data_IF_156224886050
#
_entry.id   IF_156224886050
#
_cell.length_a   1.000
_cell.length_b   1.000
_cell.length_c   1.000
_cell.angle_alpha   90.00
_cell.angle_beta   90.00
_cell.angle_gamma   90.00
#
_symmetry.space_group_name_H-M   'P 1'
#
loop_
_entity.id
_entity.type
_entity.pdbx_description
1 polymer ?
#
# COMPACT_ATOMS: atom_id res chain seq x y z
N UNK A 1 -2.66 -24.27 -14.03
CA UNK A 1 -1.82 -23.14 -15.14
C UNK A 1 -1.02 -22.32 -13.69
N UNK A 2 0.30 -22.30 -14.66
CA UNK A 2 1.49 -21.56 -13.50
C UNK A 2 1.84 -20.26 -14.21
N UNK A 3 1.53 -19.50 -12.95
CA UNK A 3 1.68 -17.88 -13.47
C UNK A 3 2.95 -17.19 -12.97
N UNK A 4 3.93 -16.64 -13.56
CA UNK A 4 4.91 -15.57 -13.12
C UNK A 4 4.37 -14.47 -12.50
N UNK A 5 4.37 -14.74 -11.49
CA UNK A 5 3.72 -13.30 -10.56
C UNK A 5 4.73 -12.37 -10.00
N UNK A 6 4.82 -11.32 -10.65
CA UNK A 6 6.12 -9.84 -10.60
C UNK A 6 5.39 -9.04 -9.33
N UNK A 7 5.59 -9.05 -8.17
CA UNK A 7 5.86 -7.64 -7.20
C UNK A 7 7.01 -6.81 -7.13
N UNK A 8 6.76 -6.05 -8.05
CA UNK A 8 7.62 -4.61 -8.03
C UNK A 8 7.82 -3.82 -7.11
N UNK A 9 8.41 -3.90 -5.88
CA UNK A 9 8.29 -2.74 -5.05
C UNK A 9 9.22 -1.62 -4.86
N UNK A 10 9.29 -0.90 -3.73
CA UNK A 10 10.33 0.09 -3.43
C UNK A 10 11.71 -0.40 -3.11
N UNK A 11 11.69 -1.16 -2.50
CA UNK A 11 13.11 -1.54 -2.33
C UNK A 11 13.89 -3.06 -2.91
N UNK A 12 12.57 -3.55 -3.89
CA UNK A 12 12.93 -4.86 -4.40
C UNK A 12 12.10 -5.34 -5.12
N UNK A 13 12.17 -6.12 -6.29
CA UNK A 13 11.41 -6.43 -6.77
C UNK A 13 11.34 -8.72 -6.85
N UNK A 14 9.89 -8.91 -6.40
CA UNK A 14 10.03 -10.50 -6.10
C UNK A 14 9.17 -10.89 -7.61
N UNK A 15 9.66 -12.01 -7.62
CA UNK A 15 8.67 -12.82 -8.56
C UNK A 15 8.63 -14.46 -8.25
N UNK A 16 7.67 -14.85 -8.03
CA UNK A 16 7.41 -16.22 -7.82
C UNK A 16 6.97 -16.94 -9.18
N UNK A 17 6.63 -18.51 -9.12
CA UNK A 17 6.30 -18.92 -9.81
C UNK A 17 5.24 -19.60 -9.21
N UNK A 18 3.67 -19.46 -9.40
CA UNK A 18 2.50 -19.99 -8.75
C UNK A 18 1.59 -20.49 -9.30
N UNK A 19 1.74 -22.40 -9.17
CA UNK A 19 0.62 -23.19 -9.41
C UNK A 19 -0.30 -22.91 -8.98
N UNK A 20 -1.21 -24.34 -9.17
CA UNK A 20 -2.57 -24.44 -9.01
C UNK A 20 -3.05 -24.12 -7.36
N UNK A 21 -4.13 -23.50 -7.10
CA UNK A 21 -4.82 -23.79 -5.65
C UNK A 21 -3.47 -22.59 -4.68
N UNK A 22 -2.66 -21.67 -5.82
CA UNK A 22 -1.61 -20.65 -5.31
C UNK A 22 -0.55 -21.49 -4.99
N UNK A 23 -0.20 -22.37 -5.18
CA UNK A 23 1.19 -23.26 -4.79
C UNK A 23 2.42 -22.41 -5.19
N UNK A 24 3.55 -21.98 -4.27
CA UNK A 24 4.56 -21.19 -4.76
C UNK A 24 5.76 -22.15 -4.56
N UNK A 25 5.64 -22.54 -6.20
CA UNK A 25 6.45 -23.30 -6.73
C UNK A 25 8.16 -22.55 -6.62
N UNK A 26 8.53 -21.70 -6.74
CA UNK A 26 9.84 -21.24 -6.26
C UNK A 26 9.85 -19.14 -6.55
N UNK A 27 10.55 -18.66 -5.82
CA UNK A 27 10.93 -17.30 -5.42
C UNK A 27 12.13 -16.99 -5.63
N UNK A 28 11.86 -15.79 -6.48
CA UNK A 28 13.34 -14.87 -6.53
C UNK A 28 12.86 -13.42 -6.75
N UNK A 29 14.32 -12.53 -5.87
CA UNK A 29 14.39 -11.43 -5.38
C UNK A 29 15.19 -10.76 -6.14
N UNK A 30 15.45 -9.18 -6.31
CA UNK A 30 16.21 -8.47 -6.79
C UNK A 30 16.28 -6.99 -6.15
N UNK A 31 17.17 -6.96 -5.56
CA UNK A 31 17.38 -5.43 -4.80
C UNK A 31 17.15 -4.37 -5.95
N UNK A 32 16.23 -3.74 -5.57
CA UNK A 32 16.05 -1.64 -6.10
C UNK A 32 16.80 -0.95 -4.82
N UNK A 33 17.27 -0.07 -5.02
CA UNK A 33 17.99 0.81 -4.65
C UNK A 33 17.22 2.44 -4.63
N UNK A 34 16.28 2.85 -3.34
CA UNK A 34 15.98 4.28 -3.50
C UNK A 34 16.91 5.20 -2.92
N UNK A 35 17.23 6.48 -3.66
CA UNK A 35 17.84 7.24 -3.91
C UNK A 35 17.12 8.57 -2.94
N UNK A 36 18.02 9.20 -1.84
CA UNK A 36 17.03 10.26 -0.80
C UNK A 36 18.12 11.22 -0.97
N UNK A 37 18.06 12.12 -2.19
CA UNK A 37 19.05 13.19 -2.21
C UNK A 37 18.85 14.45 -1.60
N UNK A 38 17.94 14.87 -0.70
CA UNK A 38 17.51 15.67 0.32
C UNK A 38 16.11 16.45 -0.29
N UNK A 39 15.83 17.19 0.87
CA UNK A 39 14.59 18.17 0.68
C UNK A 39 13.17 17.47 0.33
N UNK A 40 13.23 15.95 1.25
CA UNK A 40 12.17 14.94 0.89
C UNK A 40 11.96 14.83 0.12
N UNK A 41 12.96 14.41 -1.41
CA UNK A 41 13.19 13.98 -2.73
C UNK A 41 13.63 12.47 -1.90
N UNK A 42 12.38 11.25 -2.82
CA UNK A 42 13.01 10.26 -3.11
C UNK A 42 12.91 9.71 -4.61
N UNK A 43 13.92 9.48 -5.03
CA UNK A 43 14.21 8.55 -6.28
C UNK A 43 14.54 7.54 -6.50
N UNK A 44 14.30 6.08 -7.50
CA UNK A 44 14.56 5.20 -7.84
C UNK A 44 15.44 5.32 -9.45
N UNK A 45 16.24 4.75 -10.07
CA UNK A 45 16.57 4.59 -11.27
C UNK A 45 15.49 3.22 -11.85
N UNK A 46 14.85 4.04 -13.21
CA UNK A 46 13.83 3.26 -13.79
C UNK A 46 14.86 2.15 -15.04
N UNK A 47 16.18 2.00 -14.80
CA UNK A 47 17.06 1.27 -15.64
C UNK A 47 17.17 -0.32 -14.61
N UNK A 48 17.31 0.50 -13.20
CA UNK A 48 17.58 -0.65 -12.10
C UNK A 48 16.42 -1.82 -11.82
N UNK A 49 15.59 -0.76 -11.83
CA UNK A 49 13.95 -1.03 -11.85
C UNK A 49 13.14 -2.66 -12.76
N UNK A 50 13.67 -2.05 -13.69
CA UNK A 50 13.69 -2.62 -15.40
C UNK A 50 14.34 -3.90 -15.01
N UNK A 51 15.30 -3.86 -14.70
CA UNK A 51 16.34 -5.06 -14.65
C UNK A 51 16.19 -5.42 -13.55
N UNK A 52 15.81 -5.55 -12.40
CA UNK A 52 15.18 -6.06 -11.50
C UNK A 52 13.87 -6.82 -11.93
N UNK A 53 13.03 -6.47 -12.47
CA UNK A 53 11.50 -7.12 -13.00
C UNK A 53 12.26 -8.62 -14.09
N UNK A 54 13.33 -8.16 -15.03
CA UNK A 54 13.52 -9.21 -16.01
C UNK A 54 14.57 -10.39 -15.14
N UNK A 55 15.33 -9.74 -14.33
CA UNK A 55 16.13 -10.58 -13.77
C UNK A 55 14.97 -11.47 -12.39
N UNK A 56 14.63 -10.79 -11.69
CA UNK A 56 13.60 -11.73 -10.88
C UNK A 56 12.54 -12.73 -11.47
N UNK A 57 12.29 -12.33 -12.48
CA UNK A 57 10.98 -13.30 -13.41
C UNK A 57 11.58 -14.25 -13.77
N UNK A 58 13.30 -14.55 -14.71
CA UNK A 58 13.73 -15.71 -15.24
C UNK A 58 14.14 -16.34 -14.41
N UNK A 59 14.99 -15.89 -12.86
CA UNK A 59 15.19 -16.24 -11.68
C UNK A 59 13.86 -17.67 -11.60
N UNK A 60 12.99 -16.86 -10.89
CA UNK A 60 12.04 -17.35 -10.96
C UNK A 60 11.40 -18.53 -11.42
N UNK A 61 11.58 -18.39 -12.89
CA UNK A 61 11.09 -19.27 -13.69
C UNK A 61 11.80 -20.50 -13.93
N UNK A 62 13.19 -20.43 -14.64
CA UNK A 62 14.98 -20.89 -13.91
C UNK A 62 14.29 -22.18 -12.81
N UNK A 63 14.41 -21.47 -11.52
CA UNK A 63 14.25 -22.67 -10.10
C UNK A 63 13.24 -23.24 -10.45
N UNK A 64 11.78 -22.50 -10.54
CA UNK A 64 10.57 -23.74 -10.59
C UNK A 64 10.67 -24.88 -11.61
N UNK A 65 11.16 -24.62 -12.63
CA UNK A 65 11.31 -26.00 -13.60
C UNK A 65 10.33 -25.98 -14.58
N UNK A 66 9.42 -25.32 -14.95
CA UNK A 66 7.55 -25.67 -15.02
C UNK A 66 7.05 -24.23 -16.25
N UNK A 67 6.92 -25.71 -17.16
CA UNK A 67 6.21 -24.46 -17.78
C UNK A 67 5.32 -23.08 -17.40
N UNK A 68 5.18 -22.01 -17.41
CA UNK A 68 4.54 -20.93 -17.21
C UNK A 68 3.75 -20.20 -18.27
N UNK A 69 2.45 -19.88 -18.27
CA UNK A 69 1.44 -20.03 -18.74
C UNK A 69 0.92 -18.14 -19.27
N UNK A 70 1.51 -17.36 -17.93
CA UNK A 70 1.26 -16.28 -18.56
C UNK A 70 1.71 -15.23 -17.18
N UNK A 71 2.06 -13.87 -17.49
CA UNK A 71 2.24 -13.43 -16.29
C UNK A 71 1.67 -11.91 -15.83
N UNK A 72 1.76 -11.58 -14.32
CA UNK A 72 0.67 -11.04 -14.21
C UNK A 72 1.93 -9.94 -13.29
N UNK A 73 1.71 -8.60 -12.99
CA UNK A 73 2.51 -7.75 -12.63
C UNK A 73 1.73 -7.03 -11.62
N UNK A 74 2.37 -7.12 -10.12
CA UNK A 74 1.72 -5.73 -9.38
C UNK A 74 3.02 -4.72 -9.17
N UNK A 75 2.75 -3.32 -9.03
CA UNK A 75 3.36 -2.59 -8.73
C UNK A 75 3.37 -1.58 -7.87
N UNK A 76 4.50 -0.75 -7.21
CA UNK A 76 4.09 -0.16 -6.08
C UNK A 76 3.40 1.09 -6.93
N UNK A 77 2.11 1.73 -6.41
CA UNK A 77 1.19 3.03 -6.29
C UNK A 77 2.23 4.05 -6.57
N UNK A 78 1.64 4.81 -7.23
CA UNK A 78 1.81 6.15 -7.13
C UNK A 78 3.01 7.13 -7.35
N UNK A 79 3.93 6.05 -8.03
CA UNK A 79 5.87 6.41 -8.13
C UNK A 79 5.52 6.97 -10.06
N UNK A 80 5.78 7.55 -10.40
CA UNK A 80 5.68 8.27 -11.80
C UNK A 80 6.88 8.66 -12.46
N UNK A 81 7.13 8.74 -13.53
CA UNK A 81 8.26 9.11 -14.18
C UNK A 81 7.72 9.99 -15.80
N UNK A 82 9.16 10.82 -15.72
CA UNK A 82 8.45 11.14 -17.34
C UNK A 82 9.33 10.54 -18.49
N UNK A 83 9.36 9.74 -19.76
CA UNK A 83 9.76 8.72 -20.52
C UNK A 83 9.24 9.38 -21.98
N UNK A 84 9.79 8.77 -23.31
CA UNK A 84 9.61 8.89 -24.43
C UNK A 84 8.98 7.95 -25.04
N UNK A 85 7.61 7.79 -25.21
CA UNK A 85 6.57 6.78 -25.75
C UNK A 85 7.06 6.29 -26.67
N UNK A 86 8.01 6.78 -27.87
CA UNK A 86 8.69 5.97 -29.11
C UNK A 86 9.67 5.27 -28.65
N UNK A 87 10.64 5.08 -28.09
CA UNK A 87 11.60 4.53 -27.77
C UNK A 87 11.38 3.96 -26.00
N UNK A 88 10.73 4.17 -25.21
CA UNK A 88 10.30 3.50 -23.80
C UNK A 88 11.72 4.35 -23.01
N UNK A 89 12.28 5.22 -23.50
CA UNK A 89 13.50 5.67 -22.83
C UNK A 89 12.87 6.41 -21.63
N UNK A 90 13.83 6.52 -20.30
CA UNK A 90 13.55 7.58 -19.17
C UNK A 90 13.96 8.40 -19.18
N UNK A 91 13.21 9.65 -19.22
CA UNK A 91 13.77 10.97 -19.02
C UNK A 91 13.98 11.35 -18.14
N UNK A 92 13.47 10.64 -16.80
CA UNK A 92 13.99 11.68 -15.08
C UNK A 92 14.07 10.13 -14.42
N UNK A 93 14.52 10.37 -13.38
CA UNK A 93 14.58 9.14 -12.30
C UNK A 93 13.00 9.11 -11.84
N UNK A 94 12.29 8.12 -11.66
CA UNK A 94 11.02 7.70 -11.03
C UNK A 94 10.96 8.52 -9.83
N UNK A 95 10.03 9.40 -9.25
CA UNK A 95 9.78 9.81 -8.22
C UNK A 95 9.07 9.04 -7.44
N UNK A 96 8.97 8.40 -6.40
CA UNK A 96 8.49 7.65 -5.55
C UNK A 96 7.00 8.24 -5.09
N UNK A 97 6.14 6.91 -4.41
CA UNK A 97 5.32 7.72 -3.91
C UNK A 97 5.77 8.32 -2.47
N UNK A 98 6.97 8.18 -1.64
CA UNK A 98 7.52 8.55 -0.64
C UNK A 98 7.85 9.83 -0.60
N UNK A 99 7.83 10.69 -1.99
CA UNK A 99 8.31 11.53 -2.28
C UNK A 99 7.49 12.70 -2.09
N UNK A 100 8.29 14.01 -1.05
CA UNK A 100 7.05 15.34 -0.72
C UNK A 100 7.23 16.03 -1.45
N UNK A 101 8.19 16.73 -2.60
CA UNK A 101 8.21 17.71 -3.22
C UNK A 101 7.14 18.08 -4.26
N UNK A 102 6.03 17.25 -4.37
CA UNK A 102 5.02 18.02 -5.03
C UNK A 102 3.73 18.82 -3.98
N UNK A 103 4.32 18.99 -2.55
CA UNK A 103 3.61 19.67 -1.42
C UNK A 103 3.07 21.09 -2.25
N UNK A 104 4.28 21.82 -3.11
CA UNK A 104 4.18 22.75 -3.63
C UNK A 104 2.89 22.95 -4.63
N UNK A 105 2.31 21.93 -4.86
CA UNK A 105 1.55 21.64 -6.20
C UNK A 105 0.08 21.41 -5.52
N UNK A 106 0.15 21.08 -4.73
CA UNK A 106 -0.96 20.14 -3.64
C UNK A 106 -1.16 21.98 -2.49
N UNK A 107 -0.66 22.63 -2.28
CA UNK A 107 -0.67 24.23 -1.52
C UNK A 107 -1.57 25.01 -2.70
N UNK A 108 -0.80 25.19 -3.91
CA UNK A 108 -1.13 25.47 -5.41
C UNK A 108 -2.78 25.30 -5.67
N UNK A 109 -3.02 24.35 -5.00
CA UNK A 109 -4.78 23.24 -5.40
C UNK A 109 -5.63 23.36 -4.08
N UNK A 110 -4.90 24.29 -3.09
CA UNK A 110 -5.69 23.69 -1.78
C UNK A 110 -7.12 24.19 -1.95
N UNK A 111 -8.01 25.10 -2.59
CA UNK A 111 -9.25 26.03 -3.23
C UNK A 111 -10.02 24.38 -3.38
N UNK A 112 -9.43 23.66 -4.47
CA UNK A 112 -9.92 22.81 -5.02
C UNK A 112 -9.97 21.04 -4.25
N UNK A 113 -9.43 20.72 -2.82
CA UNK A 113 -9.31 19.64 -2.20
C UNK A 113 -10.75 19.21 -2.01
N UNK A 114 -11.83 19.91 -1.66
CA UNK A 114 -13.16 19.62 -1.43
C UNK A 114 -13.84 18.78 -3.10
N UNK A 115 -13.39 19.51 -4.05
CA UNK A 115 -13.91 19.37 -4.90
C UNK A 115 -12.92 17.62 -5.69
N UNK A 116 -11.64 17.49 -5.71
CA UNK A 116 -10.97 16.46 -5.67
C UNK A 116 -11.34 14.91 -5.15
N UNK A 117 -11.68 15.33 -3.64
CA UNK A 117 -12.34 14.69 -2.99
C UNK A 117 -13.31 13.98 -2.91
N UNK A 118 -14.10 14.59 -3.60
CA UNK A 118 -15.74 14.26 -4.13
C UNK A 118 -15.46 13.42 -5.45
N UNK A 119 -14.58 14.06 -6.28
CA UNK A 119 -14.66 13.66 -7.88
C UNK A 119 -14.12 12.03 -7.60
N UNK A 120 -12.59 12.01 -6.98
CA UNK A 120 -11.75 10.74 -6.66
C UNK A 120 -11.72 10.03 -6.13
N UNK A 121 -12.23 10.35 -4.50
CA UNK A 121 -12.12 10.00 -3.50
C UNK A 121 -11.03 9.73 -2.79
N UNK A 122 -10.22 10.65 -3.34
CA UNK A 122 -9.11 10.86 -2.52
C UNK A 122 -8.41 12.11 -1.65
N UNK A 123 -7.95 12.54 -0.18
CA UNK A 123 -7.57 13.58 0.14
C UNK A 123 -6.66 14.14 -0.96
N UNK A 124 -6.50 15.76 -0.94
CA UNK A 124 -5.74 16.31 -1.76
C UNK A 124 -4.08 16.21 -1.17
N UNK A 125 -3.15 15.10 -1.45
CA UNK A 125 -1.69 15.16 -0.94
C UNK A 125 -1.08 14.66 -1.73
N UNK A 126 0.32 15.28 -1.97
CA UNK A 126 1.33 14.98 -2.79
C UNK A 126 1.48 13.48 -2.66
N UNK A 127 1.08 12.51 -1.94
CA UNK A 127 1.60 11.19 -2.00
C UNK A 127 0.74 10.71 -3.10
N UNK A 128 -0.27 10.79 -4.01
CA UNK A 128 -0.78 10.43 -5.30
C UNK A 128 0.33 11.15 -6.38
N UNK A 129 -0.16 10.39 -7.68
CA UNK A 129 0.30 10.39 -8.77
C UNK A 129 0.25 11.72 -9.43
N UNK A 130 -0.92 12.49 -9.65
CA UNK A 130 -0.72 13.73 -10.31
C UNK A 130 -0.38 14.97 -9.98
N UNK A 131 -0.44 15.46 -8.33
CA UNK A 131 0.77 16.17 -7.65
C UNK A 131 2.22 15.90 -8.08
N UNK A 132 2.79 14.59 -8.01
CA UNK A 132 4.36 14.92 -8.71
C UNK A 132 4.24 14.49 -10.14
N UNK A 133 3.22 14.27 -11.04
CA UNK A 133 3.32 14.30 -12.83
C UNK A 133 3.14 16.13 -12.97
N UNK A 134 2.64 16.63 -12.13
CA UNK A 134 2.72 18.02 -12.11
C UNK A 134 3.83 18.42 -11.82
N UNK A 135 4.45 18.36 -11.01
CA UNK A 135 5.64 18.69 -10.57
C UNK A 135 6.65 18.50 -11.31
N UNK A 136 6.85 17.12 -12.27
CA UNK A 136 7.75 16.72 -13.51
C UNK A 136 7.68 17.78 -14.51
N UNK A 137 6.34 17.63 -14.65
CA UNK A 137 6.14 18.91 -15.96
C UNK A 137 6.63 20.09 -15.68
N UNK A 138 6.29 20.53 -14.02
CA UNK A 138 7.14 22.16 -14.11
C UNK A 138 8.53 22.24 -13.52
N UNK A 139 8.86 21.27 -13.04
CA UNK A 139 10.54 21.53 -12.64
C UNK A 139 11.47 20.45 -13.28
N UNK A 140 11.51 19.59 -14.28
CA UNK A 140 12.49 18.47 -14.69
C UNK A 140 12.15 18.73 -16.65
N UNK A 141 11.02 18.64 -16.92
CA UNK A 141 11.02 17.83 -18.23
C UNK A 141 9.47 18.31 -18.81
N UNK A 142 9.64 19.30 -20.16
CA UNK A 142 8.18 19.60 -20.98
C UNK A 142 7.92 18.10 -21.63
N UNK A 143 9.22 17.18 -21.99
CA UNK A 143 9.63 16.01 -23.10
C UNK A 143 8.79 15.25 -22.67
N UNK A 144 8.44 14.40 -23.21
CA UNK A 144 7.72 12.61 -23.61
C UNK A 144 6.41 12.92 -23.01
N UNK A 145 6.18 11.45 -22.02
CA UNK A 145 4.90 11.92 -21.28
C UNK A 145 4.96 11.81 -19.67
N UNK A 146 3.77 11.53 -19.17
CA UNK A 146 4.49 11.78 -17.70
C UNK A 146 3.32 10.39 -17.17
N UNK A 147 3.76 8.86 -16.59
CA UNK A 147 2.86 8.43 -16.46
C UNK A 147 3.34 7.53 -14.39
N UNK A 148 2.84 6.38 -14.24
CA UNK A 148 3.06 5.69 -13.07
C UNK A 148 4.07 4.33 -13.91
N UNK A 149 4.95 4.04 -12.90
CA UNK A 149 5.69 3.11 -13.40
C UNK A 149 5.24 1.97 -14.23
N UNK A 150 4.18 1.19 -13.54
CA UNK A 150 3.52 0.27 -14.12
C UNK A 150 3.32 0.28 -15.97
N UNK A 151 2.51 1.51 -16.02
CA UNK A 151 2.43 1.77 -17.93
C UNK A 151 3.37 1.93 -18.66
N UNK A 152 4.93 2.37 -17.61
CA UNK A 152 6.22 2.28 -18.50
C UNK A 152 6.65 0.96 -18.71
N UNK A 153 6.53 0.12 -17.06
CA UNK A 153 6.96 -1.45 -17.38
C UNK A 153 6.57 -1.84 -18.60
N UNK A 154 4.82 -1.93 -18.50
CA UNK A 154 4.41 -3.10 -19.35
C UNK A 154 4.53 -2.72 -20.34
N UNK A 155 5.05 -0.65 -21.05
CA UNK A 155 5.62 -0.32 -22.52
C UNK A 155 6.86 -0.89 -22.60
N UNK A 156 7.45 -1.37 -21.73
CA UNK A 156 9.07 -1.99 -21.92
C UNK A 156 8.52 -3.37 -22.07
N UNK A 157 8.09 -4.31 -21.29
CA UNK A 157 7.50 -5.40 -21.71
C UNK A 157 6.92 -6.30 -22.79
N UNK A 158 5.52 -5.56 -23.41
CA UNK A 158 4.73 -5.57 -24.03
C UNK A 158 4.49 -4.29 -25.35
N UNK A 159 5.09 -3.37 -25.07
CA UNK A 159 4.98 -2.38 -26.22
C UNK A 159 3.28 -1.63 -25.92
N UNK A 160 2.60 -2.20 -25.03
CA UNK A 160 1.36 -1.45 -24.57
C UNK A 160 1.47 -0.01 -23.47
N UNK A 161 0.71 0.45 -24.15
CA UNK A 161 0.74 2.01 -22.96
C UNK A 161 -0.86 2.21 -22.27
N UNK A 162 -0.91 1.21 -21.37
CA UNK A 162 -2.14 1.16 -20.40
C UNK A 162 -1.68 1.08 -19.09
N UNK A 163 -2.45 1.33 -18.26
CA UNK A 163 -2.75 1.04 -16.90
C UNK A 163 -3.72 0.50 -16.26
N UNK A 164 -3.52 -0.03 -15.18
CA UNK A 164 -4.95 -0.84 -14.10
C UNK A 164 -5.84 0.51 -13.80
N UNK A 165 -6.81 -0.03 -13.40
CA UNK A 165 -8.06 0.94 -12.95
C UNK A 165 -7.64 0.80 -11.35
N UNK A 166 -6.82 -0.30 -10.57
CA UNK A 166 -6.43 0.43 -9.29
C UNK A 166 -5.74 1.27 -8.92
N UNK A 167 -4.53 1.02 -10.20
CA UNK A 167 -3.28 2.26 -10.29
C UNK A 167 -3.58 3.46 -10.86
N UNK A 168 -4.63 3.53 -11.44
CA UNK A 168 -5.33 5.11 -12.43
C UNK A 168 -6.41 5.63 -10.60
N UNK A 169 -6.86 4.44 -10.03
CA UNK A 169 -7.88 5.45 -8.74
C UNK A 169 -7.25 5.71 -7.77
N UNK A 170 -5.22 5.72 -7.56
CA UNK A 170 -4.46 6.03 -6.67
C UNK A 170 -4.01 7.63 -7.23
N UNK A 171 -4.57 8.18 -8.34
CA UNK A 171 -3.89 9.13 -9.25
C UNK A 171 -4.32 10.96 -9.03
N UNK A 172 -5.19 10.76 -8.19
CA UNK A 172 -6.41 12.11 -8.24
C UNK A 172 -6.87 12.97 -9.37
N UNK A 173 -6.83 11.82 -10.14
CA UNK A 173 -7.60 12.40 -11.61
C UNK A 173 -8.31 11.48 -12.23
N UNK A 174 -8.23 10.04 -11.44
CA UNK A 174 -9.48 9.19 -11.62
C UNK A 174 -10.71 9.66 -11.18
N UNK A 175 -11.97 10.01 -11.94
CA UNK A 175 -13.31 9.80 -11.55
C UNK A 175 -13.49 8.53 -11.22
N UNK A 176 -14.14 8.45 -9.52
CA UNK A 176 -14.25 7.21 -9.14
C UNK A 176 -15.66 6.29 -9.31
N UNK A 177 -16.36 7.04 -9.44
CA UNK A 177 -17.98 6.78 -10.12
C UNK A 177 -17.63 6.42 -11.40
N UNK A 178 -17.51 6.91 -12.65
CA UNK A 178 -17.14 6.21 -13.88
C UNK A 178 -15.81 5.38 -14.42
N UNK A 179 -14.79 5.27 -13.22
CA UNK A 179 -13.45 4.93 -13.69
C UNK A 179 -12.90 5.48 -14.35
N UNK A 180 -13.24 6.07 -15.07
CA UNK A 180 -12.25 7.47 -16.02
C UNK A 180 -11.41 8.25 -15.85
N UNK A 181 -10.53 8.87 -16.52
CA UNK A 181 -9.85 9.97 -16.57
C UNK A 181 -11.02 11.11 -16.43
N UNK A 182 -10.84 12.00 -15.38
CA UNK A 182 -11.45 13.25 -15.06
C UNK A 182 -11.15 14.39 -16.06
N UNK A 183 -11.35 14.92 -17.26
CA UNK A 183 -11.61 16.24 -18.23
C UNK A 183 -11.25 17.35 -16.57
N UNK A 184 -11.72 17.77 -15.79
CA UNK A 184 -11.97 18.23 -14.67
C UNK A 184 -10.75 18.38 -13.64
N UNK A 185 -10.02 17.36 -13.20
CA UNK A 185 -9.25 16.73 -12.60
C UNK A 185 -7.78 16.74 -13.30
N UNK A 186 -7.85 16.70 -14.00
CA UNK A 186 -6.67 16.59 -15.07
C UNK A 186 -6.15 17.72 -15.41
N UNK A 187 -7.44 18.66 -15.69
CA UNK A 187 -7.39 20.22 -16.27
C UNK A 187 -6.85 20.62 -15.14
N UNK A 188 -7.23 20.52 -14.04
CA UNK A 188 -6.81 21.02 -12.62
C UNK A 188 -5.23 21.02 -12.07
N UNK A 189 -4.44 20.05 -12.12
CA UNK A 189 -3.30 19.73 -12.59
C UNK A 189 -2.75 19.96 -13.66
N UNK A 190 -2.90 20.34 -14.34
CA UNK A 190 -2.49 20.92 -15.92
C UNK A 190 -1.77 20.27 -16.69
N UNK A 191 -2.23 18.56 -16.85
CA UNK A 191 -1.78 17.54 -17.32
C UNK A 191 -2.37 17.29 -18.62
N UNK A 192 -1.72 16.70 -19.48
CA UNK A 192 -2.28 16.52 -21.00
C UNK A 192 -2.79 15.35 -21.01
N UNK A 193 -4.57 15.35 -21.75
CA UNK A 193 -5.10 14.05 -21.45
C UNK A 193 -4.52 13.03 -23.01
N UNK A 194 -3.25 13.76 -23.74
CA UNK A 194 -2.42 12.82 -24.29
C UNK A 194 -1.42 11.76 -23.80
N UNK A 195 -0.85 12.22 -22.35
CA UNK A 195 0.08 11.69 -21.03
C UNK A 195 -1.17 10.70 -19.79
N UNK A 196 -2.17 10.56 -20.73
CA UNK A 196 -2.90 9.95 -20.24
C UNK A 196 -3.05 7.84 -20.74
N UNK A 197 -2.61 6.99 -20.13
CA UNK A 197 -2.65 5.35 -20.76
C UNK A 197 -4.51 5.24 -21.10
N UNK A 198 -4.69 4.29 -21.65
CA UNK A 198 -5.53 3.78 -21.59
C UNK A 198 -5.69 3.02 -20.35
N UNK A 199 -7.25 3.15 -19.36
CA UNK A 199 -7.28 2.40 -18.41
C UNK A 199 -8.36 0.88 -18.80
N UNK A 200 -7.24 -0.35 -18.04
CA UNK A 200 -7.77 -1.70 -18.64
C UNK A 200 -8.42 -2.31 -16.52
N UNK A 201 -8.93 -3.26 -16.84
CA UNK A 201 -9.40 -3.82 -16.00
C UNK A 201 -8.01 -4.94 -15.23
N UNK A 202 -8.01 -5.31 -13.92
CA UNK A 202 -7.42 -6.13 -13.14
C UNK A 202 -6.88 -7.44 -14.25
N UNK A 203 -8.01 -8.07 -14.85
CA UNK A 203 -7.55 -9.32 -15.39
C UNK A 203 -7.78 -9.61 -16.77
N UNK A 204 -6.85 -8.67 -17.63
CA UNK A 204 -6.96 -8.22 -19.37
C UNK A 204 -6.39 -8.89 -19.85
N UNK A 205 -6.32 -8.99 -20.56
CA UNK A 205 -5.05 -9.26 -21.83
C UNK A 205 -4.35 -8.26 -21.89
N UNK A 206 -3.12 -7.59 -21.93
CA UNK A 206 -2.75 -6.30 -22.45
C UNK A 206 -1.70 -6.26 -23.67
N UNK A 207 -1.11 -7.91 -23.98
CA UNK A 207 -0.26 -8.12 -24.63
C UNK A 207 0.78 -9.17 -24.21
N UNK A 208 2.02 -9.60 -24.64
CA UNK A 208 2.97 -10.63 -24.65
C UNK A 208 4.54 -10.28 -24.66
N UNK A 209 5.19 -10.77 -23.80
CA UNK A 209 6.11 -10.27 -23.57
C UNK A 209 7.71 -11.57 -24.07
N UNK A 210 8.86 -11.50 -24.39
CA UNK A 210 9.63 -12.33 -24.22
C UNK A 210 10.90 -12.18 -23.36
N UNK A 211 10.29 -10.83 -22.29
CA UNK A 211 11.56 -10.76 -21.49
C UNK A 211 11.86 -11.69 -20.50
N UNK A 212 11.32 -12.62 -20.60
CA UNK A 212 11.61 -13.73 -19.61
C UNK A 212 12.08 -15.40 -20.12
N UNK A 213 11.88 -15.46 -21.50
CA UNK A 213 12.58 -16.47 -22.30
C UNK A 213 11.33 -16.55 -23.19
N UNK A 214 10.62 -17.74 -23.42
CA UNK A 214 10.04 -17.94 -24.66
C UNK A 214 8.07 -16.96 -24.05
N UNK A 215 7.87 -16.61 -25.14
CA UNK A 215 6.56 -15.36 -25.48
C UNK A 215 5.65 -16.32 -24.57
N UNK A 216 5.19 -14.83 -23.34
CA UNK A 216 4.03 -14.93 -22.23
C UNK A 216 3.34 -13.88 -22.60
N UNK A 217 2.04 -14.43 -22.11
CA UNK A 217 0.83 -12.99 -22.39
C UNK A 217 1.25 -12.76 -20.96
N UNK A 218 0.80 -11.54 -21.01
CA UNK A 218 0.36 -10.71 -19.46
C UNK A 218 -0.85 -10.12 -19.58
N UNK A 219 -1.26 -10.95 -18.61
CA UNK A 219 -3.12 -10.57 -17.99
C UNK A 219 -3.56 -10.12 -16.69
N UNK A 220 -2.46 -10.11 -15.84
CA UNK A 220 -2.68 -9.65 -14.79
C UNK A 220 -1.79 -8.15 -14.66
N UNK A 221 -2.85 -7.11 -13.86
CA UNK A 221 -2.39 -5.67 -13.19
C UNK A 221 -3.01 -5.89 -12.54
N UNK A 222 -2.41 -5.61 -11.59
CA UNK A 222 -2.80 -4.54 -10.16
C UNK A 222 -1.92 -3.71 -9.03
N UNK A 223 -2.43 -2.36 -8.79
CA UNK A 223 -1.38 -1.57 -7.75
C UNK A 223 -1.22 -2.56 -6.67
N UNK A 224 0.47 -2.85 -5.89
CA UNK A 224 0.64 -3.81 -4.73
C UNK A 224 -0.58 -3.84 -3.63
N UNK A 225 -1.36 -2.80 -3.07
CA UNK A 225 -1.77 -3.27 -2.04
C UNK A 225 -2.98 -3.94 -2.34
N UNK A 226 -4.01 -3.08 -3.44
CA UNK A 226 -4.95 -3.61 -4.29
C UNK A 226 -4.68 -5.13 -4.74
N UNK A 227 -3.53 -5.64 -5.35
CA UNK A 227 -3.45 -7.17 -5.13
C UNK A 227 -2.95 -8.17 -3.97
N UNK A 228 -2.25 -7.28 -2.77
CA UNK A 228 -2.51 -7.98 -1.12
C UNK A 228 -3.90 -8.22 -0.97
N UNK A 229 -4.90 -7.22 -1.22
CA UNK A 229 -6.07 -7.59 -0.65
C UNK A 229 -6.87 -8.97 -1.06
N UNK A 230 -6.31 -9.28 -2.85
CA UNK A 230 -7.03 -10.19 -3.70
C UNK A 230 -6.31 -11.49 -2.60
N UNK A 231 -5.10 -11.14 -2.93
CA UNK A 231 -4.35 -12.47 -2.37
C UNK A 231 -4.83 -13.09 -0.93
N UNK A 232 -4.90 -12.25 -0.27
CA UNK A 232 -5.38 -12.28 1.28
C UNK A 232 -6.78 -13.05 1.37
N UNK A 233 -7.57 -13.07 0.17
CA UNK A 233 -9.16 -13.47 0.17
C UNK A 233 -10.04 -12.13 0.56
N UNK A 234 -9.75 -11.20 0.90
CA UNK A 234 -10.09 -10.32 1.37
C UNK A 234 -11.25 -9.76 0.14
N UNK A 235 -12.21 -10.37 -0.39
CA UNK A 235 -13.19 -9.89 -1.17
C UNK A 235 -14.68 -9.59 -1.13
N UNK A 236 -14.84 -9.70 0.42
CA UNK A 236 -16.44 -9.42 0.71
C UNK A 236 -16.30 -8.46 1.66
N UNK A 237 -17.96 -7.61 1.13
CA UNK A 237 -17.40 -6.07 2.58
C UNK A 237 -17.58 -6.36 3.79
N UNK A 238 -16.70 -5.41 4.18
CA UNK A 238 -16.20 -5.60 5.39
C UNK A 238 -15.13 -6.21 5.91
N UNK A 239 -14.60 -7.24 5.13
CA UNK A 239 -13.03 -7.91 5.09
C UNK A 239 -12.33 -6.83 5.03
N UNK A 240 -11.32 -7.24 5.76
CA UNK A 240 -9.75 -5.97 5.82
C UNK A 240 -8.43 -7.11 5.88
N UNK A 241 -7.74 -6.05 5.43
CA UNK A 241 -6.34 -6.36 5.33
C UNK A 241 -5.31 -5.54 5.75
N UNK A 242 -4.11 -5.38 6.74
CA UNK A 242 -3.48 -4.64 6.66
C UNK A 242 -1.72 -5.08 7.16
N UNK A 243 -1.36 -4.93 5.84
CA UNK A 243 0.28 -4.71 5.77
C UNK A 243 1.09 -3.88 7.08
N UNK A 244 1.89 -4.79 7.65
CA UNK A 244 2.65 -4.09 8.96
C UNK A 244 4.48 -4.26 8.37
N UNK A 245 4.70 -3.42 7.30
CA UNK A 245 5.79 -2.92 6.12
C UNK A 245 6.78 -2.08 7.49
N UNK A 246 7.39 -0.98 6.89
CA UNK A 246 7.86 -0.39 7.22
C UNK A 246 6.72 0.76 7.82
N UNK A 247 5.67 0.81 7.15
CA UNK A 247 4.58 1.70 7.29
C UNK A 247 3.49 0.97 7.68
N UNK A 248 1.87 1.22 8.04
CA UNK A 248 1.28 0.10 8.10
C UNK A 248 0.14 0.40 7.18
N UNK A 249 -0.38 -0.08 6.07
CA UNK A 249 -1.55 -0.20 4.99
C UNK A 249 -2.67 -1.03 5.66
N UNK A 250 -3.60 -0.65 5.60
CA UNK A 250 -5.31 -0.76 6.32
C UNK A 250 -5.92 -0.98 4.93
N UNK A 251 -6.43 -1.92 4.33
CA UNK A 251 -7.43 -1.55 3.48
C UNK A 251 -8.70 -2.49 3.73
N UNK A 252 -10.02 -1.99 3.25
CA UNK A 252 -10.86 -2.62 3.62
C UNK A 252 -11.55 -2.63 2.35
N UNK A 253 -12.73 -3.95 2.01
CA UNK A 253 -13.22 -3.94 0.82
C UNK A 253 -14.67 -3.73 1.13
N UNK A 254 -15.54 -2.40 0.71
CA UNK A 254 -16.64 -2.02 0.68
C UNK A 254 -17.99 -2.29 -0.57
N UNK A 255 -17.45 -3.82 -0.99
CA UNK A 255 -18.27 -3.67 -2.70
C UNK A 255 -18.33 -2.83 -3.46
N UNK A 256 -19.22 -3.24 -4.87
CA UNK A 256 -19.41 -2.76 -5.66
C UNK A 256 -20.14 -1.16 -6.01
N UNK A 257 -20.19 -0.66 -4.89
CA UNK A 257 -20.52 0.70 -4.68
C UNK A 257 -19.36 1.52 -4.57
N UNK A 258 -18.83 2.55 -5.16
CA UNK A 258 -18.02 3.87 -4.52
C UNK A 258 -18.81 4.13 -3.13
N UNK A 259 -17.78 4.30 -2.32
CA UNK A 259 -17.94 5.12 -1.04
C UNK A 259 -17.13 5.75 -1.00
N UNK A 260 -17.55 7.31 -0.69
CA UNK A 260 -16.47 8.33 -0.09
C UNK A 260 -16.13 8.32 1.14
N UNK A 261 -14.57 8.35 2.16
CA UNK A 261 -14.58 8.58 3.17
C UNK A 261 -15.10 10.04 4.01
N UNK A 262 -15.90 10.03 5.11
CA UNK A 262 -16.00 11.23 5.79
C UNK A 262 -15.38 11.22 7.27
N UNK A 263 -14.61 10.07 7.56
CA UNK A 263 -13.84 9.87 8.25
C UNK A 263 -11.80 9.73 8.09
N UNK A 264 -11.73 10.67 6.96
CA UNK A 264 -10.52 10.90 6.40
C UNK A 264 -9.57 9.74 6.02
N UNK A 265 -10.18 8.79 5.84
CA UNK A 265 -9.54 7.47 5.06
C UNK A 265 -9.54 7.83 3.45
N UNK A 266 -8.85 7.44 2.36
CA UNK A 266 -8.81 7.32 0.81
C UNK A 266 -9.85 6.11 0.10
N UNK A 267 -10.70 6.72 -0.82
CA UNK A 267 -11.48 5.80 -1.11
C UNK A 267 -10.91 5.73 -2.88
N UNK A 268 -10.73 3.87 -2.97
CA UNK A 268 -10.02 3.43 -4.36
C UNK A 268 -10.80 2.32 -4.89
N UNK A 269 -10.94 2.21 -6.18
CA UNK A 269 -11.29 0.71 -6.67
C UNK A 269 -9.96 -0.51 -6.43
N UNK A 270 -11.13 -1.51 -5.58
CA UNK A 270 -10.31 -2.69 -5.10
C UNK A 270 -9.43 -3.76 -6.19
N UNK A 271 -10.60 -3.89 -7.53
CA UNK A 271 -10.11 -4.90 -8.29
C UNK A 271 -11.30 -4.08 -9.22
N UNK A 272 -11.12 -4.04 -10.80
CA UNK A 272 -12.40 -4.27 -12.21
C UNK A 272 -12.06 -6.18 -12.93
N UNK A 273 -13.14 -6.66 -12.65
CA UNK A 273 -12.82 -8.24 -13.39
C UNK A 273 -13.87 -8.17 -14.30
N UNK A 274 -13.33 -9.18 -15.37
CA UNK A 274 -15.06 -9.76 -16.11
C UNK A 274 -15.58 -9.56 -15.34
N UNK A 275 -17.31 -8.83 -15.50
CA UNK A 275 -18.32 -9.09 -14.79
C UNK A 275 -18.57 -8.11 -13.62
N UNK A 276 -17.23 -7.96 -12.76
CA UNK A 276 -17.19 -7.72 -11.46
C UNK A 276 -16.78 -6.45 -11.13
N UNK A 277 -17.22 -5.49 -10.00
CA UNK A 277 -15.97 -4.46 -9.58
C UNK A 277 -16.37 -4.10 -8.17
N UNK A 278 -15.36 -4.56 -7.30
CA UNK A 278 -14.98 -3.63 -6.22
C UNK A 278 -14.55 -2.34 -5.58
N UNK A 279 -15.01 -1.90 -4.35
CA UNK A 279 -14.31 -0.75 -4.10
C UNK A 279 -13.29 -1.04 -2.79
N UNK A 280 -12.67 -0.20 -2.30
CA UNK A 280 -11.85 -0.14 -0.98
C UNK A 280 -11.84 1.49 -0.23
N UNK A 281 -12.25 1.27 0.77
CA UNK A 281 -11.20 2.23 2.26
C UNK A 281 -10.15 1.72 2.21
N UNK A 282 -9.02 2.99 2.06
CA UNK A 282 -7.91 2.75 2.73
C UNK A 282 -7.21 4.16 4.01
N UNK A 283 -6.53 3.57 4.53
CA UNK A 283 -5.89 4.27 5.10
C UNK A 283 -4.36 3.74 5.95
N UNK A 284 -3.63 4.45 6.08
CA UNK A 284 -2.06 4.38 6.02
C UNK A 284 -1.34 5.11 7.46
N UNK A 285 -0.89 4.26 8.04
CA UNK A 285 0.48 4.70 8.77
C UNK A 285 1.67 4.55 8.36
N UNK A 286 2.45 5.81 7.93
CA UNK A 286 4.07 5.77 7.50
C UNK A 286 4.93 5.30 8.29
N UNK A 287 4.84 5.05 9.58
CA UNK A 287 5.77 4.44 10.76
C UNK A 287 4.73 3.30 11.07
N UNK A 288 5.39 2.05 11.01
CA UNK A 288 5.27 0.94 11.85
C UNK A 288 6.71 0.16 12.09
N UNK A 289 7.33 -0.89 11.04
CA UNK A 289 8.63 -1.18 11.37
C UNK A 289 9.48 -0.32 11.73
N UNK A 290 9.82 1.03 10.37
CA UNK A 290 10.54 2.02 11.15
C UNK A 290 10.62 2.87 11.93
N UNK A 291 9.31 2.44 13.01
CA UNK A 291 9.27 3.13 14.10
C UNK A 291 10.45 1.78 15.07
N UNK A 292 10.19 0.39 14.78
CA UNK A 292 11.27 -0.22 15.11
C UNK A 292 12.60 -0.16 15.06
N UNK A 293 13.21 0.30 14.29
CA UNK A 293 14.26 0.59 13.36
C UNK A 293 14.96 1.93 14.23
N UNK A 294 13.65 2.70 14.52
CA UNK A 294 14.09 4.13 15.55
C UNK A 294 14.15 3.65 16.72
N UNK A 295 13.53 2.73 17.85
CA UNK A 295 14.10 2.07 18.76
C UNK A 295 15.35 1.40 18.86
N UNK A 296 15.63 0.63 17.73
CA UNK A 296 17.01 0.22 17.36
C UNK A 296 18.68 1.03 17.66
N UNK A 297 18.24 2.70 16.78
CA UNK A 297 18.91 3.55 16.71
C UNK A 297 18.91 4.09 17.70
N UNK A 298 18.05 4.47 18.77
CA UNK A 298 17.95 5.16 19.86
C UNK A 298 18.79 4.26 21.12
N UNK A 299 19.00 3.19 20.93
CA UNK A 299 19.78 1.98 21.59
C UNK A 299 18.14 1.88 22.44
N UNK A 300 17.24 1.59 22.63
CA UNK A 300 15.88 1.33 23.31
C UNK A 300 15.77 -0.24 23.66
N UNK A 301 15.99 -0.97 21.90
CA UNK A 301 15.93 -2.25 21.64
C UNK A 301 17.43 -2.19 21.07
N UNK A 302 17.49 -3.50 21.42
CA UNK A 302 18.69 -4.23 20.74
C UNK A 302 18.98 -4.73 19.06
N UNK A 303 17.70 -5.22 19.33
CA UNK A 303 17.32 -6.10 18.21
C UNK A 303 15.84 -5.94 18.03
N UNK A 304 15.33 -6.19 16.52
CA UNK A 304 14.29 -6.75 16.15
C UNK A 304 13.28 -7.54 16.63
N UNK A 305 14.33 -8.64 16.61
CA UNK A 305 14.33 -9.65 17.40
C UNK A 305 13.60 -10.18 18.90
N UNK A 306 13.63 -8.69 19.71
CA UNK A 306 13.67 -8.99 21.20
C UNK A 306 12.71 -7.77 21.43
N UNK A 307 11.89 -7.54 20.68
CA UNK A 307 10.55 -6.75 20.68
C UNK A 307 9.31 -7.30 22.03
N UNK A 308 9.01 -8.70 21.68
CA UNK A 308 8.28 -9.47 22.11
C UNK A 308 8.96 -9.74 23.83
N UNK A 309 10.44 -10.29 23.81
CA UNK A 309 11.13 -10.22 25.61
C UNK A 309 10.75 -8.82 25.96
N UNK A 310 10.97 -7.72 25.41
CA UNK A 310 11.49 -6.60 26.03
C UNK A 310 10.08 -5.99 26.31
N UNK A 311 9.22 -6.10 25.69
CA UNK A 311 7.53 -5.32 25.95
C UNK A 311 6.60 -6.19 26.70
N UNK A 312 7.15 -7.50 27.05
CA UNK A 312 6.29 -8.68 28.07
C UNK A 312 7.15 -7.84 29.01
N UNK A 313 7.95 -7.49 29.49
CA UNK A 313 9.35 -7.41 30.78
C UNK A 313 8.17 -6.56 31.72
N UNK A 314 7.76 -5.95 31.09
CA UNK A 314 6.58 -4.77 32.32
C UNK A 314 5.05 -5.20 32.02
N UNK A 315 4.52 -4.69 32.86
CA UNK A 315 3.00 -5.33 33.08
C UNK A 315 2.62 -4.28 32.37
N UNK A 316 2.65 -3.36 31.94
CA UNK A 316 2.05 -2.21 31.34
C UNK A 316 2.87 -0.97 30.77
N UNK A 317 2.64 -0.04 30.52
CA UNK A 317 2.95 0.88 29.80
C UNK A 317 3.62 2.06 31.09
N UNK A 318 2.92 1.80 32.40
CA UNK A 318 3.16 3.16 33.44
C UNK A 318 2.83 4.03 33.23
N UNK A 319 1.51 4.07 32.19
CA UNK A 319 0.88 5.42 31.75
C UNK A 319 1.60 6.04 30.91
N UNK A 320 2.71 5.44 30.00
CA UNK A 320 3.67 6.25 28.93
C UNK A 320 2.59 5.93 27.72
N UNK A 321 2.44 6.75 27.08
CA UNK A 321 1.94 6.71 25.65
C UNK A 321 2.84 7.19 24.38
N UNK A 322 2.87 6.60 23.70
CA UNK A 322 3.49 6.76 22.05
C UNK A 322 2.36 7.28 20.78
N UNK A 323 2.75 8.24 20.05
CA UNK A 323 2.34 8.97 18.83
C UNK A 323 3.17 8.24 18.04
N UNK A 324 3.42 7.35 17.18
CA UNK A 324 4.25 6.46 16.56
C UNK A 324 4.68 7.67 15.14
N UNK A 325 4.45 9.10 15.25
CA UNK A 325 4.43 10.22 14.53
C UNK A 325 5.58 10.23 13.57
N UNK A 326 6.71 9.43 13.61
CA UNK A 326 7.92 9.53 13.14
C UNK A 326 8.12 10.68 11.61
N UNK A 327 7.35 9.75 10.67
CA UNK A 327 7.22 10.86 9.33
C UNK A 327 6.19 11.56 9.14
N UNK A 328 5.51 12.22 10.54
CA UNK A 328 4.25 12.88 10.29
C UNK A 328 2.81 11.41 10.57
N UNK A 329 1.68 11.87 9.97
CA UNK A 329 0.55 11.83 10.17
C UNK A 329 -0.07 11.20 8.93
N UNK A 330 -0.54 9.98 8.43
CA UNK A 330 -1.20 9.84 7.13
C UNK A 330 -2.60 9.75 7.73
N UNK A 331 -3.75 8.97 7.12
CA UNK A 331 -4.62 8.95 7.68
C UNK A 331 -4.84 8.45 9.20
N UNK A 332 -6.35 8.79 9.52
CA UNK A 332 -7.00 9.43 8.73
C UNK A 332 -7.34 11.15 9.31
N UNK A 333 -5.54 11.19 9.26
CA UNK A 333 -5.35 13.15 9.96
C UNK A 333 -4.70 13.84 9.00
N UNK A 334 -4.14 13.14 8.50
CA UNK A 334 -3.24 13.91 7.05
C UNK A 334 -2.99 14.94 7.89
N UNK A 335 -1.63 14.99 8.46
CA UNK A 335 -0.61 15.91 9.06
C UNK A 335 0.57 15.30 9.21
N UNK A 336 1.29 16.03 8.10
CA UNK A 336 2.81 15.50 7.60
C UNK A 336 3.73 16.30 8.60
N UNK A 337 3.87 17.00 9.30
CA UNK A 337 4.23 18.08 10.37
C UNK A 337 4.16 17.95 11.66
N UNK A 338 3.36 16.15 11.74
CA UNK A 338 2.87 15.95 13.02
C UNK A 338 3.95 15.35 13.59
N UNK A 339 5.14 15.37 14.73
CA UNK A 339 5.81 14.94 15.34
C UNK A 339 5.46 13.77 16.04
N UNK A 340 6.41 12.66 16.12
CA UNK A 340 6.01 11.91 17.28
C UNK A 340 6.07 12.29 18.24
N UNK A 341 5.41 11.55 19.17
CA UNK A 341 5.46 12.14 20.73
C UNK A 341 5.35 10.48 21.73
N UNK A 342 6.12 11.35 23.32
CA UNK A 342 6.06 10.28 24.03
C UNK A 342 5.55 11.04 25.29
N UNK A 343 4.64 10.69 25.87
CA UNK A 343 3.88 11.41 27.11
C UNK A 343 3.55 10.59 28.23
N UNK A 344 3.27 10.85 29.63
CA UNK A 344 3.28 9.84 30.79
C UNK A 344 4.23 10.03 31.53
N UNK A 345 5.95 10.61 30.78
CA UNK A 345 7.19 9.83 31.45
C UNK A 345 7.54 10.46 32.69
N UNK A 346 7.75 9.57 33.71
CA UNK A 346 8.40 9.43 34.99
C UNK A 346 10.21 8.96 35.33
N UNK A 347 10.27 9.19 36.76
CA UNK A 347 10.97 8.34 36.99
C UNK A 347 11.80 7.45 37.27
N UNK A 348 10.69 6.61 37.02
CA UNK A 348 10.26 5.36 37.10
C UNK A 348 10.05 4.70 35.44
N UNK A 349 9.92 4.95 34.88
CA UNK A 349 9.83 4.77 33.35
C UNK A 349 11.37 4.33 32.69
N UNK A 350 11.35 3.18 32.38
CA UNK A 350 12.25 2.19 31.58
C UNK A 350 12.62 2.24 30.13
N UNK A 351 13.62 1.62 29.91
CA UNK A 351 13.32 1.44 28.05
C UNK A 351 12.06 0.51 27.45
N UNK A 352 11.83 -0.27 28.48
CA UNK A 352 10.60 -1.37 28.48
C UNK A 352 9.48 -1.20 28.29
N UNK A 353 9.37 -0.29 28.95
CA UNK A 353 7.93 1.16 28.98
C UNK A 353 7.49 1.55 27.53
N UNK A 354 8.97 2.43 26.86
CA UNK A 354 9.25 2.65 26.01
C UNK A 354 8.74 1.96 25.13
N UNK A 355 9.23 0.68 24.64
CA UNK A 355 9.26 -0.08 23.51
C UNK A 355 7.93 -0.43 23.54
N UNK A 356 7.40 -0.84 24.70
CA UNK A 356 6.06 -1.27 25.12
C UNK A 356 5.10 -0.15 24.58
N UNK A 357 4.78 0.78 24.98
CA UNK A 357 3.99 1.93 24.33
C UNK A 357 4.06 2.25 22.99
N UNK A 358 5.22 1.74 22.19
CA UNK A 358 5.62 1.94 20.93
C UNK A 358 4.34 0.84 20.30
N UNK A 359 4.85 -0.57 20.70
CA UNK A 359 3.63 -1.61 19.75
C UNK A 359 2.10 -1.30 20.18
N UNK A 360 1.73 -0.59 21.51
CA UNK A 360 0.76 -0.32 21.79
C UNK A 360 0.15 0.86 20.70
N UNK A 361 0.68 1.67 20.62
CA UNK A 361 0.28 3.00 19.93
C UNK A 361 0.44 2.50 18.57
N UNK A 362 1.30 1.76 17.95
CA UNK A 362 1.44 1.19 16.39
C UNK A 362 -0.56 0.33 16.68
N UNK A 363 -0.40 -0.63 16.94
CA UNK A 363 -1.55 -1.33 17.25
C UNK A 363 -3.08 0.02 17.34
N UNK A 364 -3.09 0.96 18.49
CA UNK A 364 -3.75 1.81 18.38
C UNK A 364 -4.42 2.96 17.07
N UNK A 365 -3.09 3.14 16.35
CA UNK A 365 -2.92 3.82 15.26
C UNK A 365 -4.07 2.90 14.10
N UNK A 366 -3.43 1.83 13.28
CA UNK A 366 -4.26 0.50 13.28
C UNK A 366 -5.92 0.62 13.64
N UNK A 367 -5.96 0.29 14.51
CA UNK A 367 -7.23 0.24 15.92
C UNK A 367 -8.34 1.97 14.61
N UNK A 368 -7.53 2.63 15.36
CA UNK A 368 -7.85 4.35 14.29
C UNK A 368 -8.73 4.32 13.00
N UNK A 369 -7.79 3.63 12.17
CA UNK A 369 -8.28 3.69 10.85
C UNK A 369 -9.37 2.69 10.80
N UNK A 370 -9.32 1.15 11.20
CA UNK A 370 -10.29 0.44 11.01
C UNK A 370 -11.67 0.70 11.14
N UNK A 371 -11.45 1.78 12.48
CA UNK A 371 -12.66 2.33 13.18
C UNK A 371 -13.36 3.36 12.59
N UNK A 372 -12.50 4.12 11.54
CA UNK A 372 -12.47 5.05 10.37
C UNK A 372 -13.74 4.58 9.25
N UNK A 373 -13.08 3.10 9.16
CA UNK A 373 -13.62 2.31 8.07
C UNK A 373 -14.42 1.57 8.54
N UNK A 374 -15.10 1.08 9.63
CA UNK A 374 -16.64 0.70 10.14
C UNK A 374 -17.15 1.37 9.98
N UNK A 375 -17.21 2.97 10.97
CA UNK A 375 -18.08 4.48 10.52
C UNK A 375 -17.96 4.32 9.35
N UNK A 376 -17.18 4.33 8.06
CA UNK A 376 -18.16 5.03 6.82
C UNK A 376 -18.67 3.73 6.23
N UNK A 377 -18.59 2.80 6.37
CA UNK A 377 -19.32 1.19 6.02
C UNK A 377 -20.88 1.19 6.84
N UNK A 378 -20.89 1.75 8.13
CA UNK A 378 -21.97 1.47 9.12
C UNK A 378 -22.00 0.34 9.42
N UNK A 379 -20.60 -0.67 9.82
CA UNK A 379 -20.90 -1.99 10.22
C UNK A 379 -19.53 -2.31 10.73
N UNK A 380 -19.34 -2.92 11.64
CA UNK A 380 -18.09 -3.35 12.41
C UNK A 380 -17.51 -4.57 11.78
N UNK A 381 -15.99 -3.96 11.12
CA UNK A 381 -15.23 -5.25 10.47
C UNK A 381 -15.43 -6.78 11.14
N UNK A 382 -15.13 -7.44 9.86
CA UNK A 382 -15.52 -8.96 10.51
C UNK A 382 -14.42 -9.64 11.19
N UNK A 383 -13.41 -9.23 10.62
CA UNK A 383 -11.78 -9.47 10.88
C UNK A 383 -10.55 -8.68 10.06
N UNK A 384 -9.52 -9.06 11.00
CA UNK A 384 -8.35 -8.02 10.33
C UNK A 384 -7.78 -9.30 9.89
N UNK A 385 -7.22 -9.74 8.32
CA UNK A 385 -5.67 -10.43 7.84
C UNK A 385 -4.71 -9.70 7.82
N UNK A 386 -3.39 -9.63 8.66
CA UNK A 386 -2.63 -9.07 8.50
C UNK A 386 -1.32 -9.68 7.76
N UNK A 387 -0.30 -9.39 7.24
CA UNK A 387 0.77 -9.55 6.57
C UNK A 387 1.87 -8.59 7.02
N UNK A 388 3.31 -9.05 6.54
CA UNK A 388 4.30 -8.13 6.97
C UNK A 388 5.37 -8.60 7.79
N UNK A 389 6.30 -7.84 8.35
CA UNK A 389 7.24 -8.65 9.23
C UNK A 389 7.15 -8.14 10.43
N UNK A 390 6.50 -7.38 11.00
CA UNK A 390 5.85 -7.04 12.32
C UNK A 390 4.95 -8.04 12.97
N UNK A 391 4.30 -8.78 11.80
CA UNK A 391 3.39 -10.08 12.51
C UNK A 391 4.07 -10.77 13.09
N UNK A 392 5.22 -11.07 13.49
CA UNK A 392 5.85 -11.82 14.25
C UNK A 392 5.94 -11.62 15.19
N UNK A 393 5.83 -10.33 15.67
CA UNK A 393 4.98 -9.94 17.27
C UNK A 393 3.97 -10.08 17.27
N UNK A 394 3.76 -11.63 18.45
CA UNK A 394 2.58 -11.93 19.11
C UNK A 394 2.19 -10.99 19.87
N UNK A 395 2.88 -10.16 20.78
CA UNK A 395 2.35 -9.37 21.70
C UNK A 395 1.54 -7.95 20.65
N UNK A 396 2.42 -7.47 19.65
CA UNK A 396 1.47 -7.12 18.66
C UNK A 396 -0.12 -7.36 18.26
N UNK A 397 0.24 -8.23 17.79
CA UNK A 397 -1.22 -9.01 16.97
C UNK A 397 -2.24 -9.49 18.22
N UNK A 398 -1.68 -9.49 19.78
CA UNK A 398 -2.60 -9.59 19.94
C UNK A 398 -3.58 -8.40 20.85
N UNK A 399 -2.34 -7.30 21.08
CA UNK A 399 -2.75 -6.16 21.31
C UNK A 399 -3.91 -5.35 20.33
N UNK A 400 -3.32 -5.90 18.60
CA UNK A 400 -4.14 -5.38 17.83
C UNK A 400 -5.53 -6.19 17.49
N UNK A 401 -5.45 -7.60 17.73
CA UNK A 401 -7.15 -7.99 18.15
C UNK A 401 -7.49 -7.65 19.73
N UNK A 402 -7.24 -7.47 20.86
CA UNK A 402 -7.93 -6.52 21.85
C UNK A 402 -8.33 -5.04 21.51
N UNK A 403 -7.46 -4.28 20.77
CA UNK A 403 -8.03 -2.81 20.97
C UNK A 403 -9.29 -2.83 19.61
N UNK A 404 -9.18 -3.84 18.63
CA UNK A 404 -10.14 -4.21 17.40
C UNK A 404 -11.53 -4.88 17.46
N UNK A 405 -11.84 -5.07 19.00
CA UNK A 405 -12.23 -6.33 19.42
C UNK A 405 -12.81 -7.36 18.37
N UNK A 406 -12.19 -7.37 17.21
CA UNK A 406 -12.63 -8.65 16.14
C UNK A 406 -10.84 -9.45 16.23
N UNK A 407 -11.17 -10.73 15.65
CA UNK A 407 -10.32 -11.58 15.46
C UNK A 407 -9.35 -10.75 14.31
N UNK A 408 -7.81 -11.47 14.58
CA UNK A 408 -6.54 -11.05 13.71
C UNK A 408 -5.89 -12.17 13.26
N UNK A 409 -5.48 -11.90 12.11
CA UNK A 409 -5.34 -13.54 11.37
C UNK A 409 -4.23 -13.11 10.54
N UNK A 410 -2.85 -13.74 10.93
CA UNK A 410 -2.04 -13.82 10.18
C UNK A 410 -1.96 -14.48 9.01
N UNK A 411 -1.66 -13.87 7.78
CA UNK A 411 -1.56 -14.71 6.60
C UNK A 411 -0.38 -15.53 6.68
N UNK A 412 -0.68 -17.08 6.18
CA UNK A 412 0.56 -17.68 6.05
C UNK A 412 1.40 -17.54 5.01
N UNK A 413 1.69 -16.90 4.32
CA UNK A 413 2.72 -16.33 3.28
C UNK A 413 3.27 -14.87 3.31
N UNK A 414 4.50 -14.92 3.16
CA UNK A 414 4.52 -13.36 2.81
C UNK A 414 4.80 -12.84 1.47
N UNK A 415 3.85 -13.79 0.79
CA UNK A 415 3.62 -13.27 -0.66
C UNK A 415 2.26 -12.68 -1.20
N UNK A 416 1.25 -11.97 -0.50
CA UNK A 416 0.27 -11.87 -0.63
C UNK A 416 0.19 -11.19 -1.91
N UNK A 417 0.72 -9.81 -2.00
CA UNK A 417 0.78 -9.37 -3.46
C UNK A 417 1.17 -10.18 -4.46
N UNK A 418 2.07 -10.53 -4.91
CA UNK A 418 2.17 -11.95 -5.88
C UNK A 418 1.05 -12.72 -5.61
N UNK A 419 0.77 -13.21 -4.69
CA UNK A 419 -0.64 -14.42 -4.60
C UNK A 419 -1.38 -13.77 -5.77
N UNK A 420 -1.83 -12.58 -4.84
CA UNK A 420 -3.26 -12.04 -6.13
C UNK A 420 -2.83 -11.46 -7.26
N UNK A 421 -1.73 -11.04 -7.43
CA UNK A 421 -1.76 -10.84 -9.29
C UNK A 421 -1.84 -12.03 -10.00
N UNK A 422 -1.26 -13.25 -9.20
CA UNK A 422 -1.49 -14.63 -9.98
C UNK A 422 -2.86 -15.22 -10.00
N UNK A 423 -3.44 -14.15 -9.41
CA UNK A 423 -5.43 -15.08 -9.25
C UNK A 423 -5.75 -14.08 -10.28
N UNK A 424 -5.27 -13.00 -10.37
CA UNK A 424 -5.82 -11.74 -11.22
C UNK A 424 -5.59 -12.35 -12.88
N UNK A 425 -4.20 -12.56 -13.22
CA UNK A 425 -3.25 -12.83 -14.39
C UNK A 425 -4.58 -14.78 -14.52
N UNK A 426 -4.46 -15.50 -13.97
CA UNK A 426 -4.91 -16.87 -14.09
C UNK A 426 -6.36 -16.40 -14.77
N UNK A 427 -6.78 -15.90 -14.16
CA UNK A 427 -8.70 -14.74 -14.26
C UNK A 427 -8.50 -14.86 -16.09
N UNK A 428 -7.26 -13.33 -16.22
CA UNK A 428 -7.33 -13.07 -17.27
C UNK A 428 -6.73 -13.84 -18.65
N UNK A 429 -6.19 -15.16 -18.50
CA UNK A 429 -5.61 -15.95 -19.10
C UNK A 429 -7.85 -16.94 -19.15
N UNK A 430 -8.17 -17.26 -18.21
CA UNK A 430 -9.01 -18.03 -18.25
C UNK A 430 -10.79 -17.46 -19.11
N UNK A 431 -10.62 -15.98 -18.87
CA UNK A 431 -11.69 -15.21 -19.86
C UNK A 431 -13.09 -15.12 -19.05
N UNK A 432 -13.51 -14.91 -19.83
CA UNK A 432 -15.10 -14.38 -19.62
C UNK A 432 -16.04 -15.46 -18.92
N UNK A 433 -16.50 -15.28 -17.73
CA UNK A 433 -16.82 -16.55 -17.00
C UNK A 433 -16.67 -17.20 -15.57
N UNK A 434 -15.28 -16.79 -15.84
CA UNK A 434 -14.14 -17.11 -13.93
C UNK A 434 -14.71 -16.11 -13.59
N UNK A 435 -15.43 -16.49 -12.35
CA UNK A 435 -15.28 -15.55 -11.32
C UNK A 435 -14.17 -15.36 -10.06
N UNK A 436 -14.15 -13.68 -9.65
CA UNK A 436 -12.81 -13.67 -8.81
C UNK A 436 -12.67 -14.76 -7.90
N UNK A 437 -11.87 -15.70 -7.55
CA UNK A 437 -11.71 -16.52 -6.20
C UNK A 437 -10.23 -16.31 -6.31
N UNK A 438 -9.90 -15.85 -5.01
CA UNK A 438 -8.41 -16.23 -4.44
C UNK A 438 -8.32 -17.96 -3.35
N UNK A 439 -7.44 -18.32 -3.03
CA UNK A 439 -7.01 -19.27 -2.34
C UNK A 439 -7.36 -18.94 -1.19
N UNK A 440 -7.81 -19.45 0.22
CA UNK A 440 -8.02 -19.53 1.56
C UNK A 440 -7.17 -20.09 2.63
N UNK A 441 -5.62 -20.16 2.32
CA UNK A 441 -5.20 -20.87 3.37
C UNK A 441 -5.66 -20.61 4.72
N UNK A 442 -5.20 -21.46 5.46
CA UNK A 442 -5.08 -21.62 6.71
C UNK A 442 -3.92 -20.71 7.59
N UNK A 443 -4.58 -19.49 8.34
CA UNK A 443 -4.14 -18.29 8.69
C UNK A 443 -2.50 -19.29 9.56
N UNK A 444 -1.58 -18.65 9.83
CA UNK A 444 -0.45 -18.95 10.38
C UNK A 444 -0.44 -18.90 12.30
N UNK A 445 -1.34 -18.25 12.42
CA UNK A 445 -2.00 -17.77 13.92
C UNK A 445 -3.09 -17.02 13.58
N UNK A 446 -3.82 -17.15 14.38
CA UNK A 446 -5.23 -16.05 14.67
C UNK A 446 -5.07 -16.21 16.47
N UNK A 447 -5.41 -14.52 16.86
CA UNK A 447 -5.90 -14.53 17.89
C UNK A 447 -7.25 -13.49 18.00
N UNK A 448 -7.44 -14.41 18.97
CA UNK A 448 -9.20 -13.44 19.53
C UNK A 448 -9.27 -12.23 20.80
N UNK A 449 -9.44 -11.36 20.32
CA UNK A 449 -9.90 -10.37 21.76
C UNK A 449 -10.03 -11.29 23.28
N UNK A 450 -9.10 -10.34 23.68
CA UNK A 450 -9.01 -11.27 25.47
C UNK A 450 -9.18 -9.77 26.39
N UNK A 451 -9.21 -8.69 25.87
CA UNK A 451 -9.52 -7.39 26.57
C UNK A 451 -10.77 -7.47 26.52
N UNK A 452 -11.17 -6.70 27.51
CA UNK A 452 -12.76 -6.35 27.57
C UNK A 452 -12.97 -4.81 26.52
N UNK A 453 -14.07 -5.26 26.14
CA UNK A 453 -14.54 -3.67 25.25
C UNK A 453 -14.14 -2.32 25.66
N UNK A 454 -14.68 -2.41 27.02
CA UNK A 454 -14.71 -1.05 27.98
C UNK A 454 -12.97 -0.35 27.79
N UNK A 455 -12.16 -1.56 28.12
CA UNK A 455 -11.07 -1.24 28.47
C UNK A 455 -10.15 -1.05 27.18
N UNK A 456 -10.39 -1.85 26.37
CA UNK A 456 -10.11 -1.78 24.76
C UNK A 456 -10.65 0.06 24.46
N UNK A 457 -11.91 0.43 24.26
CA UNK A 457 -12.50 1.52 24.36
C UNK A 457 -11.64 3.11 25.22
N UNK A 458 -11.58 2.51 26.16
CA UNK A 458 -10.79 3.31 27.10
C UNK A 458 -8.87 3.87 26.55
N UNK A 459 -8.46 2.70 26.56
CA UNK A 459 -7.12 2.50 25.58
C UNK A 459 -6.96 3.62 24.57
N UNK A 460 -7.72 3.11 23.52
CA UNK A 460 -8.08 4.12 22.39
C UNK A 460 -8.06 5.10 22.62
N UNK A 461 -9.21 5.69 23.32
CA UNK A 461 -9.46 7.61 23.60
C UNK A 461 -8.45 7.71 24.39
N UNK A 462 -7.50 7.26 25.30
CA UNK A 462 -6.34 7.70 25.80
C UNK A 462 -5.67 8.09 24.69
N UNK A 463 -5.37 7.23 23.91
CA UNK A 463 -4.58 7.21 22.25
C UNK A 463 -4.85 8.39 21.33
N UNK A 464 -6.17 8.59 21.54
CA UNK A 464 -6.62 9.39 20.47
C UNK A 464 -6.55 10.60 21.03
N UNK A 465 -6.52 11.28 22.55
CA UNK A 465 -6.33 12.46 23.50
C UNK A 465 -4.54 12.93 22.76
N UNK A 466 -4.05 12.02 22.86
CA UNK A 466 -2.42 11.83 22.51
C UNK A 466 -2.29 12.31 21.17
N UNK A 467 -2.96 11.78 19.78
CA UNK A 467 -2.99 12.15 18.99
C UNK A 467 -3.43 13.49 18.64
N UNK A 468 -4.62 13.82 19.26
CA UNK A 468 -5.28 15.50 19.28
C UNK A 468 -3.95 16.51 19.40
N UNK A 469 -3.49 16.38 20.99
CA UNK A 469 -2.02 17.13 21.37
C UNK A 469 -1.12 17.37 20.15
N UNK A 470 -0.77 16.17 19.80
CA UNK A 470 0.32 16.17 18.51
C UNK A 470 0.15 16.84 17.04
N UNK A 471 -1.33 16.84 17.02
CA UNK A 471 -2.05 17.57 15.96
C UNK A 471 -1.94 19.11 16.33
N UNK A 472 -2.51 19.15 17.67
CA UNK A 472 -2.54 20.93 17.95
C UNK A 472 -1.05 21.35 18.18
N UNK A 473 0.32 20.62 18.24
CA UNK A 473 1.46 21.70 18.47
C UNK A 473 1.88 21.24 17.29
N UNK A 474 1.32 20.71 16.26
CA UNK A 474 2.19 21.01 14.79
C UNK A 474 1.26 22.09 13.95
N UNK A 475 0.15 22.51 14.16
CA UNK A 475 -0.62 23.83 13.70
C UNK A 475 -0.17 24.82 14.74
N UNK A 476 0.46 24.67 15.81
CA UNK A 476 0.88 25.68 16.13
C UNK A 476 2.41 26.55 16.15
N UNK A 477 3.27 25.53 15.42
CA UNK A 477 4.33 25.88 14.98
C UNK A 477 4.63 26.26 13.82
#
# INVERSE_FOLDING_TARGET
>A
MNILAIDQGTSATKALVVGDAGAVLSVAECPVHPATPGDGAVEQDPAEMLASVIAAGRAAIDRAGVVVHGVGLANQGETVLAWEPDSGQPLTPAISWQDRRAVSVTDALAEHRARLGELTGLPLDPYFSAPKSAWLRRNRTSEGVVTTTDTWLLHALTGAFVTDVTTASRSLVLDLDTRRWSDEAVGLFGLAPSDLPQIVGCATPIGTTAAFGPSLPVTGLAVDQQAALVGEACLAPGQAKCTFGTGAFLLVTTGPVPRRSTHGLSASVAWEVPGSVSYCLDGQSYTAGAAVSWLVSMGLLDSPADLDVVATSVPDTSGVTMVPALAGLGAPYWRPSAAGTLEGLDLHTSPAHVVRATLEGLAAQVAVLAGAAADDLGAPLLELRVDGGLTQSAFLMQHQADLLQVPVEVFASPHATALGVAVLARMGLEGEGAGLRAPEPEPAARYEPAMGADEAGERLARFRRSVERAVAASDAG
#
